data_IF_970458756258
#
_entry.id   IF_970458756258
#
_cell.length_a   1.000
_cell.length_b   1.000
_cell.length_c   1.000
_cell.angle_alpha   90.00
_cell.angle_beta   90.00
_cell.angle_gamma   90.00
#
_symmetry.space_group_name_H-M   'P 1'
#
loop_
_entity.id
_entity.type
_entity.pdbx_description
1 polymer ?
#
# COMPACT_ATOMS: atom_id res chain seq x y z
N UNK A 1 -51.66 -67.07 33.59
CA UNK A 1 -52.27 -66.55 34.29
C UNK A 1 -50.95 -64.53 34.10
N UNK A 2 -52.02 -63.78 33.33
CA UNK A 2 -51.42 -63.17 33.50
C UNK A 2 -50.42 -62.50 33.22
N UNK A 3 -49.84 -60.92 32.16
CA UNK A 3 -48.97 -60.31 32.26
C UNK A 3 -47.81 -59.92 32.78
N UNK A 4 -46.66 -59.35 32.01
CA UNK A 4 -46.41 -58.07 31.74
C UNK A 4 -45.20 -58.03 30.83
N UNK A 5 -45.19 -56.65 29.70
CA UNK A 5 -44.28 -56.41 29.01
C UNK A 5 -42.47 -56.27 29.19
N UNK A 6 -41.38 -56.28 28.01
CA UNK A 6 -40.56 -55.21 28.09
C UNK A 6 -39.86 -55.29 26.69
N UNK A 7 -40.21 -55.05 25.66
CA UNK A 7 -38.99 -54.94 24.57
C UNK A 7 -37.72 -54.16 25.28
N UNK A 8 -36.89 -55.09 24.36
CA UNK A 8 -35.28 -54.32 23.63
C UNK A 8 -34.56 -55.34 22.35
N UNK A 9 -34.95 -54.15 20.85
CA UNK A 9 -34.70 -54.34 19.72
C UNK A 9 -33.00 -54.70 19.83
N UNK A 10 -32.57 -54.67 19.12
CA UNK A 10 -31.82 -54.27 17.41
C UNK A 10 -30.30 -53.35 17.62
N UNK A 11 -28.89 -53.88 17.38
CA UNK A 11 -28.09 -54.69 16.51
C UNK A 11 -27.07 -53.77 15.88
N UNK A 12 -26.09 -54.39 15.73
CA UNK A 12 -24.42 -54.26 15.71
C UNK A 12 -24.75 -53.75 13.86
N UNK A 13 -24.22 -52.42 13.69
CA UNK A 13 -23.92 -51.64 12.86
C UNK A 13 -22.74 -50.62 13.04
N UNK A 14 -21.53 -50.81 12.51
CA UNK A 14 -20.37 -50.02 12.16
C UNK A 14 -19.07 -50.32 12.05
N UNK A 15 -19.28 -51.58 10.85
CA UNK A 15 -17.91 -52.08 10.18
C UNK A 15 -18.46 -52.32 8.26
N UNK A 16 -19.21 -51.68 8.05
CA UNK A 16 -19.88 -52.02 6.44
C UNK A 16 -19.79 -50.21 5.57
N UNK A 17 -19.43 -49.10 6.30
CA UNK A 17 -19.23 -47.80 6.01
C UNK A 17 -17.81 -46.88 5.63
N UNK A 18 -16.92 -47.88 5.91
CA UNK A 18 -14.92 -47.29 5.42
C UNK A 18 -14.53 -47.88 3.66
N UNK A 19 -15.12 -48.78 3.17
CA UNK A 19 -14.72 -49.25 2.39
C UNK A 19 -15.07 -48.62 1.15
N UNK A 20 -16.14 -48.19 1.24
CA UNK A 20 -16.68 -47.17 -0.61
C UNK A 20 -16.64 -45.77 -0.74
N UNK A 21 -15.77 -45.05 0.63
CA UNK A 21 -15.96 -43.51 0.31
C UNK A 21 -14.07 -43.76 -0.43
N UNK A 22 -13.30 -44.46 -0.42
CA UNK A 22 -11.86 -44.12 -1.01
C UNK A 22 -11.97 -44.69 -2.48
N UNK A 23 -12.92 -44.86 -3.10
CA UNK A 23 -13.00 -45.44 -4.71
C UNK A 23 -13.31 -44.31 -5.48
N UNK A 24 -14.31 -43.51 -5.14
CA UNK A 24 -14.91 -42.39 -5.92
C UNK A 24 -14.12 -40.76 -5.75
N UNK A 25 -12.21 -40.88 -4.63
CA UNK A 25 -11.77 -39.48 -4.82
C UNK A 25 -10.52 -39.98 -5.64
N UNK A 26 -10.13 -41.36 -6.75
CA UNK A 26 -9.63 -41.25 -7.54
C UNK A 26 -9.99 -41.22 -9.09
N UNK A 27 -11.17 -40.82 -9.32
CA UNK A 27 -11.88 -40.90 -10.28
C UNK A 27 -12.44 -39.70 -10.89
N UNK A 28 -12.39 -38.42 -10.21
CA UNK A 28 -11.87 -37.02 -10.16
C UNK A 28 -10.96 -36.03 -10.38
N UNK A 29 -9.84 -36.47 -10.84
CA UNK A 29 -8.65 -36.26 -11.21
C UNK A 29 -8.03 -36.61 -12.53
N UNK A 30 -8.86 -37.48 -13.41
CA UNK A 30 -8.62 -37.47 -14.56
C UNK A 30 -9.17 -36.54 -16.17
N UNK A 31 -10.16 -35.43 -15.61
CA UNK A 31 -9.98 -34.22 -16.43
C UNK A 31 -9.40 -33.02 -16.13
N UNK A 32 -8.10 -33.46 -16.08
CA UNK A 32 -6.88 -32.31 -16.68
C UNK A 32 -7.32 -31.82 -17.80
N UNK A 33 -8.11 -30.48 -18.13
CA UNK A 33 -8.29 -30.18 -19.42
C UNK A 33 -6.59 -29.65 -19.79
N UNK A 34 -6.09 -30.26 -20.49
CA UNK A 34 -4.70 -30.03 -20.91
C UNK A 34 -4.86 -28.71 -21.44
N UNK A 35 -4.76 -27.65 -20.76
CA UNK A 35 -4.46 -26.22 -22.08
C UNK A 35 -2.66 -26.87 -22.76
N UNK A 36 -3.11 -27.32 -23.80
CA UNK A 36 -2.04 -27.13 -24.28
C UNK A 36 -1.78 -25.35 -25.03
N UNK A 37 -0.97 -25.09 -24.14
CA UNK A 37 -0.30 -24.06 -24.37
C UNK A 37 0.42 -23.68 -26.12
N UNK A 38 -0.33 -23.93 -27.15
CA UNK A 38 -0.07 -23.83 -28.35
C UNK A 38 0.91 -22.36 -28.23
N UNK A 39 2.44 -22.56 -28.18
CA UNK A 39 3.17 -21.91 -28.40
C UNK A 39 3.01 -21.49 -30.03
N UNK A 40 2.57 -20.33 -30.33
CA UNK A 40 2.60 -19.77 -31.61
C UNK A 40 3.90 -19.85 -32.15
N UNK A 41 4.08 -20.74 -33.22
CA UNK A 41 5.12 -20.01 -34.37
C UNK A 41 5.28 -18.68 -34.27
N UNK A 42 6.27 -18.24 -33.33
CA UNK A 42 7.27 -16.97 -33.86
C UNK A 42 7.39 -17.13 -35.38
N UNK A 43 6.73 -15.68 -36.13
CA UNK A 43 6.43 -15.82 -37.57
C UNK A 43 8.05 -15.03 -37.47
N UNK A 44 8.79 -16.27 -38.45
CA UNK A 44 10.32 -16.09 -38.63
C UNK A 44 10.13 -14.90 -39.81
N UNK A 45 10.79 -13.91 -38.87
CA UNK A 45 10.52 -12.76 -39.54
C UNK A 45 11.32 -12.63 -41.01
N UNK A 46 11.10 -12.54 -41.98
CA UNK A 46 12.13 -12.96 -43.08
C UNK A 46 12.66 -11.42 -43.87
N UNK A 47 14.14 -11.27 -43.62
CA UNK A 47 14.51 -9.79 -44.01
C UNK A 47 14.08 -9.37 -45.23
N UNK A 48 13.40 -8.09 -45.39
CA UNK A 48 13.39 -8.16 -47.11
C UNK A 48 14.32 -6.50 -47.47
N UNK A 49 14.49 -6.81 -48.44
CA UNK A 49 15.50 -5.80 -48.57
C UNK A 49 14.69 -4.46 -48.78
N UNK A 50 15.29 -3.41 -48.32
CA UNK A 50 15.27 -1.65 -48.25
C UNK A 50 15.94 -0.90 -48.27
N UNK A 51 15.56 0.81 -48.92
CA UNK A 51 17.14 1.43 -49.13
C UNK A 51 18.14 1.14 -48.16
N UNK A 52 19.31 1.75 -49.04
CA UNK A 52 20.57 1.63 -47.93
C UNK A 52 21.19 -0.09 -47.71
N UNK A 53 20.37 -0.92 -48.17
CA UNK A 53 20.88 -2.33 -48.42
C UNK A 53 22.16 -2.29 -49.73
N UNK A 54 22.85 -3.30 -49.35
CA UNK A 54 24.06 -3.65 -50.03
C UNK A 54 23.80 -5.01 -50.74
N UNK A 55 23.97 -4.69 -51.93
CA UNK A 55 23.44 -6.36 -52.68
C UNK A 55 24.91 -6.72 -53.61
N UNK A 56 25.11 -7.95 -53.47
CA UNK A 56 25.95 -8.38 -54.68
C UNK A 56 25.55 -9.36 -55.50
N UNK A 57 25.06 -9.06 -56.64
CA UNK A 57 24.04 -10.29 -57.94
C UNK A 57 25.59 -10.75 -58.45
N UNK A 58 25.53 -12.05 -58.38
CA UNK A 58 26.97 -12.67 -59.12
C UNK A 58 25.71 -13.73 -60.21
N UNK A 59 26.13 -13.41 -62.03
CA UNK A 59 25.90 -14.18 -62.65
C UNK A 59 26.33 -14.74 -62.96
N UNK A 60 26.51 -16.95 -63.00
CA UNK A 60 27.60 -17.59 -63.22
C UNK A 60 28.12 -17.66 -64.88
N UNK A 61 28.85 -17.32 -64.90
CA UNK A 61 29.41 -17.54 -66.51
C UNK A 61 29.78 -16.13 -67.28
N UNK A 62 28.91 -14.79 -66.22
CA UNK A 62 28.85 -13.79 -67.48
C UNK A 62 29.67 -12.78 -65.95
N UNK A 63 30.84 -12.64 -65.79
CA UNK A 63 31.31 -11.38 -64.87
C UNK A 63 31.30 -9.84 -65.39
N UNK A 64 30.69 -9.83 -66.50
CA UNK A 64 30.02 -7.82 -66.86
C UNK A 64 28.90 -7.93 -66.18
N UNK A 65 28.10 -9.00 -65.85
CA UNK A 65 26.96 -9.03 -64.89
C UNK A 65 26.98 -9.36 -63.35
N UNK A 66 28.10 -8.80 -63.30
CA UNK A 66 28.24 -9.32 -61.65
C UNK A 66 27.98 -7.88 -61.15
N UNK A 67 27.14 -7.12 -60.39
CA UNK A 67 26.93 -5.99 -59.63
C UNK A 67 27.04 -5.87 -58.08
N UNK A 68 27.61 -5.51 -57.04
CA UNK A 68 27.93 -4.85 -56.16
C UNK A 68 26.81 -3.06 -56.12
N UNK A 69 25.91 -2.89 -55.81
CA UNK A 69 25.42 -1.88 -55.45
C UNK A 69 24.95 -1.51 -54.51
N UNK A 70 24.45 -0.27 -53.80
CA UNK A 70 23.76 0.11 -52.81
C UNK A 70 21.99 0.49 -53.23
N UNK A 71 21.14 -0.28 -52.99
CA UNK A 71 20.16 -0.03 -53.02
C UNK A 71 19.27 1.46 -52.86
N UNK A 72 18.89 2.29 -53.74
CA UNK A 72 18.78 3.75 -53.75
C UNK A 72 17.69 4.05 -53.16
N UNK A 73 17.21 5.12 -52.96
CA UNK A 73 15.86 6.04 -52.32
C UNK A 73 14.93 5.35 -52.74
N UNK A 74 14.73 5.46 -54.02
CA UNK A 74 13.32 4.56 -54.60
C UNK A 74 13.47 3.37 -54.63
N UNK A 75 14.77 2.36 -53.42
CA UNK A 75 14.21 1.06 -53.89
C UNK A 75 15.00 0.18 -55.23
N UNK A 76 15.69 0.70 -55.60
CA UNK A 76 15.82 -0.29 -56.96
C UNK A 76 17.51 -0.06 -56.87
N UNK A 77 18.08 -1.36 -57.41
CA UNK A 77 19.26 -1.07 -58.05
C UNK A 77 19.48 -0.84 -59.54
N UNK A 78 20.36 -0.09 -60.10
CA UNK A 78 20.97 -0.14 -61.64
C UNK A 78 21.62 -1.59 -61.98
N UNK A 79 21.02 -2.06 -62.66
CA UNK A 79 21.86 -3.55 -62.97
C UNK A 79 21.63 -3.66 -64.55
N UNK A 80 22.94 -4.10 -65.15
CA UNK A 80 23.22 -4.38 -66.58
C UNK A 80 22.64 -4.99 -67.68
N UNK A 81 21.76 -4.36 -68.40
CA UNK A 81 21.03 -4.73 -69.66
C UNK A 81 19.52 -4.42 -69.20
N UNK A 82 19.42 -4.60 -67.95
CA UNK A 82 17.97 -4.46 -67.50
C UNK A 82 17.87 -3.29 -66.49
N UNK A 83 18.50 -1.84 -66.54
CA UNK A 83 18.53 -1.09 -66.21
C UNK A 83 18.36 -1.08 -64.81
N UNK A 84 17.29 0.30 -64.47
CA UNK A 84 16.71 0.20 -62.60
C UNK A 84 15.96 -0.97 -62.69
N UNK A 85 16.41 -1.89 -61.50
CA UNK A 85 15.28 -3.25 -61.41
C UNK A 85 14.70 -2.55 -59.70
N UNK A 86 13.73 -2.46 -59.22
CA UNK A 86 13.06 -2.35 -58.36
C UNK A 86 13.38 -3.65 -57.46
N UNK A 87 14.38 -3.62 -56.42
CA UNK A 87 13.68 -4.76 -55.26
C UNK A 87 13.45 -4.34 -53.85
N UNK A 88 13.07 -3.12 -53.59
CA UNK A 88 12.65 -3.05 -52.45
C UNK A 88 11.10 -4.09 -52.14
N UNK A 89 11.22 -4.39 -50.96
CA UNK A 89 10.61 -5.42 -50.21
C UNK A 89 10.20 -7.19 -50.73
N UNK A 90 11.60 -7.07 -51.66
CA UNK A 90 11.35 -8.60 -52.05
C UNK A 90 12.11 -9.35 -51.15
N UNK A 91 12.64 -10.45 -50.75
CA UNK A 91 13.73 -11.54 -50.14
C UNK A 91 14.70 -11.49 -50.99
N UNK A 92 15.77 -11.89 -50.59
CA UNK A 92 16.85 -12.46 -51.67
C UNK A 92 17.00 -13.40 -52.14
N UNK A 93 15.86 -14.40 -52.03
CA UNK A 93 14.98 -15.42 -52.63
C UNK A 93 14.49 -15.03 -53.97
N UNK A 94 13.50 -14.44 -53.84
CA UNK A 94 12.26 -13.30 -54.49
C UNK A 94 13.40 -12.32 -55.38
N UNK A 95 14.08 -11.75 -55.21
CA UNK A 95 15.20 -11.49 -56.15
C UNK A 95 15.85 -11.78 -56.79
N UNK A 96 16.45 -13.52 -56.21
CA UNK A 96 17.47 -14.00 -57.38
C UNK A 96 16.13 -14.62 -58.46
N UNK A 97 15.03 -15.14 -57.68
CA UNK A 97 14.06 -15.16 -58.70
C UNK A 97 13.60 -14.62 -60.17
N UNK A 98 13.46 -13.69 -59.31
CA UNK A 98 13.41 -12.77 -60.19
C UNK A 98 14.10 -11.78 -61.29
N UNK A 99 15.43 -11.61 -60.81
CA UNK A 99 16.76 -11.68 -62.12
C UNK A 99 16.33 -12.72 -62.81
N UNK A 100 16.61 -13.72 -62.28
CA UNK A 100 16.77 -15.28 -63.63
C UNK A 100 15.35 -15.17 -64.69
N UNK A 101 14.31 -14.99 -64.00
CA UNK A 101 13.33 -14.58 -65.46
C UNK A 101 13.96 -13.33 -66.41
N UNK A 102 13.83 -12.49 -65.83
CA UNK A 102 13.88 -10.73 -66.46
C UNK A 102 15.89 -11.63 -67.18
N UNK A 103 16.10 -12.32 -66.84
CA UNK A 103 17.53 -12.36 -67.48
C UNK A 103 17.17 -13.21 -68.96
N UNK A 104 16.40 -14.66 -68.47
CA UNK A 104 15.97 -15.09 -69.75
C UNK A 104 14.81 -14.64 -70.71
N UNK A 105 14.58 -13.82 -70.52
CA UNK A 105 13.77 -13.06 -71.38
C UNK A 105 14.59 -12.29 -73.02
N UNK A 106 15.68 -13.11 -72.99
CA UNK A 106 16.89 -12.73 -74.35
C UNK A 106 17.86 -12.22 -73.79
N UNK A 107 18.55 -12.08 -72.93
CA UNK A 107 19.69 -11.10 -72.18
C UNK A 107 20.75 -12.68 -72.38
N UNK A 108 20.55 -13.45 -71.32
CA UNK A 108 21.15 -15.01 -71.05
C UNK A 108 20.55 -16.18 -71.37
N UNK A 109 21.23 -16.90 -71.90
CA UNK A 109 20.68 -18.70 -71.74
C UNK A 109 21.18 -19.01 -70.69
N UNK A 110 20.09 -19.55 -70.10
CA UNK A 110 19.67 -20.66 -68.28
C UNK A 110 20.50 -19.92 -67.43
N UNK A 111 20.08 -18.34 -67.03
CA UNK A 111 20.80 -17.79 -66.28
C UNK A 111 20.98 -18.29 -64.68
N UNK A 112 21.84 -18.37 -64.10
CA UNK A 112 21.78 -18.58 -62.75
C UNK A 112 22.91 -17.56 -61.97
N UNK A 113 21.71 -16.93 -60.89
CA UNK A 113 21.84 -16.04 -60.38
C UNK A 113 21.97 -16.12 -58.87
N UNK A 114 23.40 -15.55 -58.24
CA UNK A 114 23.43 -15.72 -56.87
C UNK A 114 23.13 -14.18 -56.28
N UNK A 115 22.66 -13.92 -55.16
CA UNK A 115 22.39 -12.49 -54.82
C UNK A 115 22.51 -12.70 -53.00
N UNK A 116 23.58 -12.00 -52.90
CA UNK A 116 24.42 -11.86 -51.73
C UNK A 116 23.61 -10.33 -50.93
N UNK A 117 23.58 -10.43 -49.66
CA UNK A 117 23.63 -9.57 -48.90
C UNK A 117 24.52 -8.85 -48.11
N UNK A 118 25.29 -7.76 -48.86
CA UNK A 118 27.00 -7.44 -48.20
C UNK A 118 26.54 -6.74 -47.13
N UNK A 119 25.35 -5.78 -46.69
CA UNK A 119 25.57 -5.00 -45.82
C UNK A 119 23.97 -4.88 -45.45
N UNK A 120 23.52 -5.22 -44.74
CA UNK A 120 22.41 -4.88 -43.93
C UNK A 120 21.74 -3.41 -43.60
N UNK A 121 20.91 -2.87 -43.89
CA UNK A 121 20.22 -1.51 -43.11
C UNK A 121 20.46 -1.12 -41.44
N UNK A 122 20.98 -0.08 -41.29
CA UNK A 122 21.29 0.03 -39.75
C UNK A 122 20.62 0.20 -38.99
N UNK A 123 20.11 -0.31 -37.61
CA UNK A 123 20.00 0.09 -36.57
C UNK A 123 20.09 1.06 -35.51
N UNK A 124 19.51 1.78 -34.71
CA UNK A 124 20.02 3.28 -34.23
C UNK A 124 19.79 2.66 -32.32
N UNK A 125 21.09 3.20 -32.04
CA UNK A 125 20.89 2.89 -30.24
C UNK A 125 21.31 4.43 -29.90
N UNK A 126 20.47 5.04 -28.54
CA UNK A 126 20.70 6.42 -27.78
C UNK A 126 20.46 6.65 -26.88
N UNK A 127 20.94 7.58 -25.62
CA UNK A 127 20.43 7.61 -24.51
C UNK A 127 21.76 7.04 -23.60
N UNK A 128 20.65 6.16 -22.76
CA UNK A 128 21.81 5.80 -21.40
C UNK A 128 22.38 4.35 -21.98
N UNK A 129 23.81 4.20 -22.97
CA UNK A 129 24.36 3.55 -23.24
C UNK A 129 26.15 4.06 -23.53
N UNK A 130 26.56 2.80 -23.79
CA UNK A 130 28.11 3.70 -23.30
C UNK A 130 28.48 3.82 -24.83
N UNK A 131 28.50 3.47 -26.18
CA UNK A 131 28.56 3.99 -27.55
C UNK A 131 27.29 4.35 -27.75
N UNK A 132 26.61 4.83 -27.95
CA UNK A 132 25.36 5.31 -28.77
C UNK A 132 25.96 5.77 -30.47
N UNK A 133 24.97 4.97 -31.34
CA UNK A 133 25.58 5.01 -32.66
C UNK A 133 24.55 4.49 -33.32
N UNK A 134 24.85 4.19 -34.89
CA UNK A 134 24.05 3.55 -35.82
C UNK A 134 24.87 2.42 -36.05
N UNK A 135 24.46 1.10 -36.29
CA UNK A 135 24.82 0.11 -36.11
C UNK A 135 23.95 -1.10 -37.29
N UNK A 136 24.81 -2.07 -38.21
CA UNK A 136 24.32 -2.84 -39.14
C UNK A 136 23.52 -3.90 -38.03
N UNK A 137 22.23 -3.81 -38.89
CA UNK A 137 21.42 -5.00 -38.39
C UNK A 137 22.33 -6.12 -39.00
N UNK A 138 21.55 -7.60 -38.18
CA UNK A 138 22.01 -8.51 -38.38
C UNK A 138 20.58 -9.42 -38.04
N UNK A 139 20.33 -10.78 -38.92
CA UNK A 139 19.42 -11.53 -38.58
C UNK A 139 19.07 -12.12 -37.42
N UNK A 140 18.44 -12.09 -36.68
CA UNK A 140 17.95 -12.76 -35.53
C UNK A 140 18.44 -11.58 -33.82
N UNK A 141 18.82 -10.74 -34.59
CA UNK A 141 19.39 -8.98 -33.68
C UNK A 141 18.10 -8.91 -32.60
N UNK A 142 17.97 -9.13 -30.93
CA UNK A 142 17.43 -8.44 -30.18
C UNK A 142 18.13 -7.48 -29.32
N UNK A 143 17.03 -6.70 -28.84
CA UNK A 143 17.68 -5.43 -27.79
C UNK A 143 18.60 -5.76 -26.89
N UNK A 144 18.58 -6.75 -26.00
CA UNK A 144 20.10 -7.09 -25.16
C UNK A 144 20.82 -7.34 -26.59
N UNK A 145 21.05 -7.74 -27.42
CA UNK A 145 22.78 -7.85 -28.44
C UNK A 145 22.72 -6.35 -29.15
N UNK A 146 21.90 -5.94 -29.20
CA UNK A 146 21.63 -4.61 -29.98
C UNK A 146 22.70 -3.85 -28.87
N UNK A 147 22.09 -3.88 -27.71
CA UNK A 147 22.80 -2.92 -26.43
C UNK A 147 23.80 -3.20 -25.72
N UNK A 148 24.26 -4.74 -26.35
CA UNK A 148 25.78 -5.16 -26.55
C UNK A 148 26.45 -4.61 -26.95
N UNK A 149 26.17 -4.85 -28.47
CA UNK A 149 27.42 -4.12 -29.49
C UNK A 149 27.29 -2.85 -29.35
N UNK A 150 26.64 -2.04 -28.94
CA UNK A 150 26.86 -1.03 -28.36
C UNK A 150 27.18 -0.47 -26.74
N UNK A 151 28.44 -1.25 -26.33
CA UNK A 151 28.97 -1.16 -25.38
C UNK A 151 28.74 -1.77 -24.02
N UNK A 152 26.86 -1.84 -23.67
CA UNK A 152 26.10 -1.96 -23.00
C UNK A 152 25.43 -0.64 -22.15
N UNK A 153 24.72 -0.93 -21.19
CA UNK A 153 24.39 0.18 -20.14
C UNK A 153 25.26 1.51 -19.46
N UNK A 154 24.63 2.38 -19.20
CA UNK A 154 25.55 2.96 -18.67
C UNK A 154 24.79 2.64 -16.67
N UNK A 155 25.35 3.16 -15.99
CA UNK A 155 25.26 3.42 -14.19
C UNK A 155 23.87 3.78 -14.37
N UNK A 156 23.23 4.92 -15.65
CA UNK A 156 22.30 6.00 -14.98
C UNK A 156 21.02 5.09 -15.50
N UNK A 157 21.24 3.56 -16.60
CA UNK A 157 20.32 3.66 -17.57
C UNK A 157 18.91 2.76 -17.19
N UNK A 158 17.62 3.27 -17.69
CA UNK A 158 16.84 2.09 -17.32
C UNK A 158 16.83 0.85 -18.22
N UNK A 159 17.20 -0.44 -17.73
CA UNK A 159 17.44 -1.59 -18.12
C UNK A 159 16.90 -2.33 -18.57
N UNK A 160 15.66 -2.28 -18.33
CA UNK A 160 14.30 -3.21 -18.42
C UNK A 160 13.15 -2.47 -19.61
N UNK A 161 12.78 -1.53 -19.44
CA UNK A 161 12.14 -0.82 -21.06
C UNK A 161 12.69 0.20 -21.54
N UNK A 162 13.01 -0.52 -22.59
CA UNK A 162 13.70 0.42 -23.75
C UNK A 162 12.81 1.34 -24.98
N UNK A 163 12.48 2.22 -24.89
CA UNK A 163 11.68 2.57 -26.44
C UNK A 163 12.37 2.32 -27.52
N UNK A 164 11.05 1.66 -28.46
CA UNK A 164 12.28 1.53 -30.20
C UNK A 164 10.97 2.37 -30.71
N UNK A 165 11.59 3.32 -31.27
CA UNK A 165 10.39 4.20 -32.17
C UNK A 165 10.58 3.34 -33.70
N UNK A 166 9.75 2.74 -34.49
CA UNK A 166 9.75 1.86 -35.64
C UNK A 166 9.08 2.72 -36.82
N UNK A 167 9.30 3.37 -37.89
CA UNK A 167 8.71 3.55 -38.70
C UNK A 167 8.17 2.30 -39.75
N UNK A 168 6.96 2.62 -39.54
CA UNK A 168 6.10 1.51 -40.78
C UNK A 168 5.05 1.85 -41.74
N UNK A 169 5.82 2.71 -42.96
CA UNK A 169 5.24 3.61 -44.31
C UNK A 169 5.53 4.89 -43.60
N UNK A 170 4.68 5.83 -43.86
CA UNK A 170 4.47 7.34 -43.16
C UNK A 170 4.08 7.24 -41.67
N UNK A 171 3.91 6.35 -41.11
CA UNK A 171 4.14 6.32 -39.54
C UNK A 171 4.86 5.98 -38.55
N UNK A 172 5.43 7.40 -38.00
CA UNK A 172 5.99 6.69 -37.07
C UNK A 172 5.44 6.18 -35.52
N UNK A 173 5.88 5.12 -34.81
CA UNK A 173 5.28 4.58 -33.88
C UNK A 173 5.99 4.51 -32.53
N UNK A 174 6.43 4.20 -31.45
CA UNK A 174 7.54 4.31 -30.39
C UNK A 174 6.52 3.03 -29.55
N UNK A 175 7.08 1.70 -29.46
CA UNK A 175 6.88 0.52 -28.41
C UNK A 175 7.81 0.86 -27.30
N UNK A 176 7.28 -0.13 -26.45
CA UNK A 176 8.37 -0.37 -25.10
C UNK A 176 8.73 -2.05 -25.74
N UNK A 177 9.94 -2.17 -25.78
CA UNK A 177 10.38 -3.46 -25.84
C UNK A 177 11.11 -4.06 -24.67
N UNK A 178 10.92 -5.02 -24.46
CA UNK A 178 11.51 -6.15 -23.85
C UNK A 178 13.05 -6.54 -24.24
N UNK A 179 14.00 -7.04 -23.21
CA UNK A 179 15.43 -7.73 -23.76
C UNK A 179 15.68 -8.76 -24.77
N UNK A 180 14.47 -9.42 -24.96
CA UNK A 180 14.46 -10.44 -26.32
C UNK A 180 13.64 -9.64 -27.28
N UNK A 181 13.31 -8.48 -27.09
CA UNK A 181 12.32 -8.59 -28.40
C UNK A 181 13.09 -8.30 -29.67
N UNK A 182 12.54 -9.09 -30.60
CA UNK A 182 13.64 -8.31 -32.02
C UNK A 182 13.68 -7.28 -32.20
N UNK A 183 14.38 -6.65 -32.59
CA UNK A 183 14.84 -5.46 -33.74
C UNK A 183 14.69 -5.69 -35.09
N UNK A 184 13.76 -4.64 -35.83
CA UNK A 184 14.41 -4.52 -37.45
C UNK A 184 15.38 -3.33 -37.49
N UNK A 185 15.48 -3.59 -38.58
CA UNK A 185 15.88 -2.62 -39.21
C UNK A 185 15.36 -1.18 -39.18
N UNK A 186 16.46 0.12 -39.34
CA UNK A 186 15.95 1.28 -38.97
C UNK A 186 15.16 1.12 -37.92
N UNK A 187 15.03 0.43 -36.84
CA UNK A 187 14.87 0.58 -35.54
C UNK A 187 15.57 1.84 -34.92
N UNK A 188 15.06 3.30 -34.21
CA UNK A 188 15.88 3.96 -33.38
C UNK A 188 15.55 3.54 -31.74
N UNK A 189 16.41 2.97 -31.27
CA UNK A 189 16.54 2.35 -29.66
C UNK A 189 16.78 3.64 -28.86
N UNK A 190 16.06 3.90 -28.03
CA UNK A 190 16.05 4.84 -26.53
C UNK A 190 16.60 4.08 -25.43
N UNK A 191 17.44 4.43 -24.73
CA UNK A 191 17.91 4.58 -23.58
C UNK A 191 17.58 5.52 -22.47
N UNK A 192 16.11 5.32 -21.84
CA UNK A 192 16.12 6.72 -20.82
C UNK A 192 17.44 6.26 -19.91
N UNK A 193 17.15 7.34 -18.42
CA UNK A 193 17.61 7.20 -17.58
C UNK A 193 17.00 6.42 -16.32
N UNK A 194 17.75 5.45 -15.72
CA UNK A 194 16.71 4.72 -14.41
C UNK A 194 15.87 5.92 -13.52
N UNK A 195 14.17 5.91 -13.52
CA UNK A 195 13.34 6.68 -12.86
C UNK A 195 14.00 6.20 -10.87
N UNK A 196 13.98 7.29 -10.04
CA UNK A 196 13.74 7.03 -8.68
C UNK A 196 12.82 7.30 -7.88
N UNK A 197 12.58 7.17 -6.77
CA UNK A 197 11.75 7.84 -5.61
C UNK A 197 12.58 7.96 -4.34
N UNK A 198 12.38 8.70 -3.16
CA UNK A 198 12.91 8.81 -2.30
C UNK A 198 11.88 8.50 -1.18
N UNK A 199 13.57 7.87 0.07
CA UNK A 199 12.74 7.80 1.38
C UNK A 199 13.55 8.47 2.51
N UNK A 200 12.88 8.97 2.79
CA UNK A 200 13.09 9.34 4.50
C UNK A 200 12.34 9.62 5.73
N UNK A 201 13.26 10.12 6.70
CA UNK A 201 12.91 9.87 8.26
C UNK A 201 13.35 8.64 9.34
N UNK A 202 12.36 7.52 9.44
CA UNK A 202 12.67 6.47 10.55
C UNK A 202 12.18 5.24 9.60
N UNK A 203 13.61 5.38 8.53
CA UNK A 203 13.77 3.89 7.88
C UNK A 203 14.90 3.42 8.40
N UNK A 204 15.68 2.08 8.52
CA UNK A 204 16.56 1.65 8.14
C UNK A 204 17.38 2.32 7.41
N UNK A 205 17.55 2.49 6.18
CA UNK A 205 18.25 3.07 4.74
C UNK A 205 17.90 4.24 4.61
N UNK A 206 17.15 5.49 4.75
CA UNK A 206 17.35 6.25 4.25
C UNK A 206 18.00 7.26 3.04
N UNK A 207 16.97 7.36 1.69
CA UNK A 207 17.70 7.50 0.40
C UNK A 207 17.20 7.46 -0.55
N UNK A 208 17.69 7.89 -2.22
CA UNK A 208 17.22 7.58 -3.38
C UNK A 208 17.06 6.40 -3.73
N UNK A 209 16.20 5.75 -4.28
CA UNK A 209 15.87 4.41 -4.89
C UNK A 209 15.46 4.16 -6.08
N UNK A 210 15.69 2.97 -7.06
CA UNK A 210 15.28 2.75 -8.24
C UNK A 210 13.48 2.79 -8.30
N UNK A 211 13.17 3.19 -8.99
CA UNK A 211 11.64 2.99 -9.92
C UNK A 211 11.40 2.15 -10.59
N UNK A 212 10.01 1.22 -10.14
CA UNK A 212 9.68 0.39 -11.43
C UNK A 212 8.38 0.38 -11.26
N UNK A 213 8.03 -0.01 -12.74
CA UNK A 213 6.49 0.46 -12.82
C UNK A 213 5.82 -0.46 -11.58
N UNK A 214 4.35 -0.29 -10.82
CA UNK A 214 3.80 -0.91 -9.91
C UNK A 214 4.49 -1.22 -8.93
N UNK A 215 5.65 -0.21 -8.58
CA UNK A 215 5.80 -0.39 -6.80
C UNK A 215 4.82 -0.02 -6.14
N UNK A 216 5.15 -0.23 -4.96
CA UNK A 216 3.80 0.00 -3.83
C UNK A 216 5.02 0.68 -2.46
N UNK A 217 3.95 1.12 -1.95
CA UNK A 217 5.08 1.80 -0.24
C UNK A 217 4.87 0.60 -0.06
N UNK A 218 4.64 -0.34 0.52
CA UNK A 218 5.05 -1.99 1.07
C UNK A 218 7.00 -2.16 0.93
N UNK A 219 6.80 -2.42 -0.73
CA UNK A 219 7.78 -2.89 -1.20
C UNK A 219 9.04 -1.84 -0.87
N UNK A 220 8.93 -0.12 -1.11
CA UNK A 220 9.44 1.06 -1.11
C UNK A 220 10.22 1.14 0.21
N UNK A 221 9.51 0.63 1.03
CA UNK A 221 9.80 0.56 2.65
C UNK A 221 10.72 -0.59 3.03
N UNK A 222 10.17 -1.69 2.25
CA UNK A 222 11.77 -3.06 2.83
C UNK A 222 12.90 -2.72 1.38
N UNK A 223 12.47 -1.70 0.73
CA UNK A 223 13.65 -1.51 -0.22
C UNK A 223 15.25 -0.72 0.80
N UNK A 224 13.99 0.05 1.31
CA UNK A 224 15.04 0.61 2.45
C UNK A 224 14.99 0.13 3.85
N UNK A 225 15.41 -0.90 4.04
CA UNK A 225 15.17 -2.02 5.28
C UNK A 225 14.58 -1.97 5.99
N UNK A 226 13.23 -1.68 5.56
CA UNK A 226 12.22 -1.65 6.49
C UNK A 226 12.32 -0.42 7.88
N UNK A 227 11.17 0.01 8.14
CA UNK A 227 11.40 0.83 9.20
C UNK A 227 11.56 0.46 10.76
N UNK A 228 12.25 2.08 11.31
CA UNK A 228 12.92 1.57 12.54
C UNK A 228 12.20 1.35 13.57
N UNK A 229 12.71 1.18 15.25
CA UNK A 229 11.62 1.34 16.22
C UNK A 229 11.11 1.97 16.84
N UNK A 230 11.50 2.90 16.16
CA UNK A 230 11.36 4.70 16.33
C UNK A 230 10.41 4.93 15.64
N UNK A 231 10.15 4.74 14.28
CA UNK A 231 9.11 4.85 13.42
C UNK A 231 7.57 5.02 13.64
N UNK A 232 6.72 5.80 12.90
CA UNK A 232 5.57 5.75 13.28
C UNK A 232 4.72 4.85 12.23
N UNK A 233 3.74 3.99 12.26
CA UNK A 233 3.53 3.38 10.79
C UNK A 233 2.37 4.26 9.96
N UNK A 234 1.78 4.85 11.40
CA UNK A 234 1.02 5.96 10.70
C UNK A 234 1.19 6.86 10.20
N UNK A 235 2.14 7.26 10.45
CA UNK A 235 3.02 8.66 9.72
C UNK A 235 3.47 8.47 8.65
N UNK A 236 2.92 7.55 8.30
CA UNK A 236 3.45 7.51 6.80
C UNK A 236 3.30 8.77 5.65
N UNK A 237 4.17 9.12 4.88
CA UNK A 237 3.39 9.83 3.85
C UNK A 237 3.73 10.30 2.85
N UNK A 238 3.16 10.22 1.98
CA UNK A 238 3.31 9.65 0.42
C UNK A 238 3.23 11.08 -0.10
N UNK A 239 4.48 12.01 -0.64
CA UNK A 239 4.49 13.52 -1.17
C UNK A 239 4.32 13.10 -2.86
N UNK A 240 3.55 13.89 -3.76
CA UNK A 240 3.79 13.83 -5.47
C UNK A 240 3.83 15.27 -5.68
N UNK A 241 5.32 15.32 -6.89
CA UNK A 241 5.23 16.86 -7.42
C UNK A 241 4.14 16.15 -8.23
N UNK A 242 3.43 17.24 -8.69
CA UNK A 242 3.09 17.38 -10.10
C UNK A 242 3.47 19.06 -10.86
N UNK A 243 2.72 18.93 -12.28
CA UNK A 243 2.85 20.74 -12.40
C UNK A 243 1.55 21.43 -11.69
N UNK A 244 0.69 21.04 -11.18
CA UNK A 244 -0.21 21.73 -10.49
C UNK A 244 0.18 22.08 -9.13
N UNK A 245 1.35 21.39 -8.54
CA UNK A 245 1.79 21.90 -7.20
C UNK A 245 2.30 20.70 -6.42
N UNK A 246 2.21 20.58 -5.87
CA UNK A 246 2.70 19.41 -4.56
C UNK A 246 2.07 19.07 -3.91
N UNK A 247 1.64 17.56 -3.62
CA UNK A 247 0.45 17.00 -3.12
C UNK A 247 0.75 15.96 -1.95
N UNK A 248 0.48 15.92 -0.94
CA UNK A 248 0.83 14.87 0.09
C UNK A 248 -0.47 13.97 0.54
N UNK A 249 -0.29 12.83 0.71
CA UNK A 249 -1.73 11.88 1.27
C UNK A 249 -1.22 10.74 2.20
N UNK A 250 -1.78 10.10 3.16
CA UNK A 250 -1.26 9.20 3.93
C UNK A 250 -0.54 7.94 2.47
N UNK A 251 0.30 7.44 3.06
CA UNK A 251 1.26 6.14 2.46
C UNK A 251 0.83 5.05 3.01
N UNK A 252 -0.52 4.67 2.17
CA UNK A 252 -0.84 3.48 2.61
C UNK A 252 -0.11 2.71 2.18
N UNK A 253 0.18 0.94 2.87
CA UNK A 253 1.05 0.08 2.28
C UNK A 253 0.65 -0.71 0.92
N UNK A 254 -0.34 -0.36 0.39
CA UNK A 254 -0.42 -0.84 -1.24
C UNK A 254 -0.88 0.42 -2.47
N UNK A 255 -0.53 1.71 -1.74
CA UNK A 255 -0.50 3.09 -2.60
C UNK A 255 0.08 2.76 -3.51
N UNK A 256 0.55 3.25 -4.63
CA UNK A 256 1.40 3.01 -5.61
C UNK A 256 2.30 4.10 -5.49
N UNK A 257 3.92 3.90 -5.26
CA UNK A 257 4.51 4.93 -5.78
C UNK A 257 4.63 4.85 -7.16
N UNK A 258 4.96 6.06 -7.36
CA UNK A 258 5.22 6.84 -9.24
C UNK A 258 6.77 7.00 -8.67
N UNK A 259 7.39 7.38 -10.45
CA UNK A 259 8.87 8.06 -10.42
C UNK A 259 8.80 9.30 -9.60
N UNK A 260 9.62 9.72 -9.13
CA UNK A 260 10.22 10.82 -8.45
C UNK A 260 9.25 11.59 -7.02
N UNK A 261 8.66 10.72 -6.64
CA UNK A 261 7.61 10.55 -5.58
C UNK A 261 8.64 10.33 -4.29
N UNK A 262 8.58 11.00 -3.12
CA UNK A 262 8.73 11.10 -1.61
C UNK A 262 8.08 10.45 -0.93
N UNK A 263 8.71 9.73 -0.33
CA UNK A 263 8.05 8.87 0.91
C UNK A 263 8.77 9.16 2.43
N UNK A 264 7.96 9.73 2.98
CA UNK A 264 8.15 10.32 4.16
C UNK A 264 7.60 9.52 5.52
N UNK A 265 8.62 9.19 6.34
CA UNK A 265 8.29 8.20 7.95
C UNK A 265 8.69 8.97 9.12
N UNK A 266 7.28 9.39 9.23
CA UNK A 266 7.75 10.18 10.67
C UNK A 266 7.59 9.74 11.92
N UNK A 267 8.86 10.08 12.90
CA UNK A 267 8.96 9.25 14.33
C UNK A 267 8.46 9.20 14.94
N UNK A 268 8.03 8.34 15.70
CA UNK A 268 7.01 8.46 17.59
C UNK A 268 7.31 9.79 18.18
N UNK A 269 8.24 10.08 18.17
CA UNK A 269 8.30 11.59 19.12
C UNK A 269 8.03 12.52 18.25
N UNK A 270 7.50 12.46 17.01
CA UNK A 270 7.17 13.70 16.45
C UNK A 270 5.24 13.45 16.53
N UNK A 271 5.26 12.84 16.93
CA UNK A 271 3.39 12.18 17.47
C UNK A 271 2.81 13.47 18.20
N UNK A 272 2.07 14.07 18.41
CA UNK A 272 1.49 15.09 19.25
C UNK A 272 0.93 14.09 20.11
N UNK A 273 0.94 14.91 21.72
CA UNK A 273 0.85 14.27 22.59
C UNK A 273 -0.75 14.88 23.90
N UNK A 274 -1.10 14.23 24.79
CA UNK A 274 -1.71 14.88 25.55
C UNK A 274 -1.67 14.12 26.58
N UNK A 275 -2.30 14.85 28.08
CA UNK A 275 -1.88 14.18 29.52
C UNK A 275 -2.98 13.77 30.28
N UNK A 276 -3.22 12.64 30.74
CA UNK A 276 -4.35 12.67 31.83
C UNK A 276 -3.46 12.12 33.15
N UNK A 277 -4.05 13.17 34.22
CA UNK A 277 -3.40 12.89 35.39
C UNK A 277 -4.85 12.90 36.70
N UNK A 278 -4.51 12.43 37.84
CA UNK A 278 -5.55 12.41 38.81
C UNK A 278 -6.08 10.87 39.04
N UNK A 279 -7.49 10.92 39.12
CA UNK A 279 -8.76 9.53 39.39
C UNK A 279 -9.26 8.92 38.27
N UNK A 280 -7.40 8.56 37.18
CA UNK A 280 -8.06 7.78 36.59
C UNK A 280 -7.00 5.88 36.50
N UNK A 281 -7.50 5.11 36.15
CA UNK A 281 -6.60 3.48 36.39
C UNK A 281 -5.06 4.12 35.90
N UNK A 282 -4.64 4.33 34.17
CA UNK A 282 -3.50 4.60 34.06
C UNK A 282 -3.07 6.12 33.96
N UNK A 283 -2.79 6.50 34.72
CA UNK A 283 -2.63 8.56 34.06
C UNK A 283 -0.60 7.87 33.75
N UNK A 284 -0.85 8.83 32.76
CA UNK A 284 0.39 9.61 32.16
C UNK A 284 -0.34 9.88 30.86
N UNK A 285 1.17 9.97 29.61
CA UNK A 285 1.36 10.66 28.61
C UNK A 285 0.37 9.78 27.45
N UNK A 286 -0.34 10.48 26.55
CA UNK A 286 -0.87 9.22 25.47
C UNK A 286 -0.74 10.19 24.01
N UNK A 287 -0.69 9.19 23.01
CA UNK A 287 -1.05 10.18 21.34
C UNK A 287 -2.47 10.28 20.75
N UNK A 288 -2.22 11.82 20.22
CA UNK A 288 -3.33 12.48 19.81
C UNK A 288 -3.60 11.94 18.47
N UNK A 289 -4.41 11.64 18.40
CA UNK A 289 -5.58 11.41 17.28
C UNK A 289 -6.26 12.73 16.39
N UNK A 290 -6.34 13.39 15.31
CA UNK A 290 -7.14 14.42 14.79
C UNK A 290 -8.69 13.27 15.19
N UNK A 291 -9.54 14.82 16.05
CA UNK A 291 -11.19 14.18 16.14
C UNK A 291 -11.24 13.55 17.37
N UNK A 292 -10.08 13.12 18.29
CA UNK A 292 -10.05 12.33 19.69
C UNK A 292 -11.70 13.34 20.42
N UNK A 293 -11.54 12.43 21.31
CA UNK A 293 -13.13 13.33 22.47
C UNK A 293 -12.20 12.50 23.88
N UNK A 294 -12.72 13.47 24.91
CA UNK A 294 -12.23 13.23 26.37
C UNK A 294 -13.20 11.73 26.43
N UNK A 295 -14.38 11.15 26.41
CA UNK A 295 -14.23 9.88 26.72
C UNK A 295 -13.42 8.90 25.99
N UNK A 296 -13.15 9.05 24.65
CA UNK A 296 -12.54 8.52 24.14
C UNK A 296 -10.92 8.35 24.75
N UNK A 297 -10.53 9.09 25.39
CA UNK A 297 -8.94 9.34 25.55
C UNK A 297 -9.40 8.95 27.61
N UNK A 298 -10.30 9.13 27.88
CA UNK A 298 -10.51 8.70 29.11
C UNK A 298 -10.53 7.03 29.48
N UNK A 299 -11.18 6.52 28.24
CA UNK A 299 -11.64 5.54 28.03
C UNK A 299 -9.83 4.58 28.01
N UNK A 300 -8.66 4.91 27.10
CA UNK A 300 -7.60 4.96 26.62
C UNK A 300 -6.59 4.67 28.30
N UNK A 301 -7.43 5.23 29.22
CA UNK A 301 -6.66 5.45 30.09
C UNK A 301 -7.48 4.41 31.30
N UNK A 302 -7.92 3.45 30.99
CA UNK A 302 -8.67 2.15 31.34
C UNK A 302 -10.10 3.12 32.35
N UNK A 303 -10.30 3.71 32.23
CA UNK A 303 -11.55 4.76 32.65
C UNK A 303 -11.39 5.53 33.78
N UNK A 304 -12.43 5.64 34.84
CA UNK A 304 -12.07 6.10 36.08
C UNK A 304 -11.71 5.22 36.94
N UNK A 305 -10.88 5.86 38.07
CA UNK A 305 -11.49 5.17 39.66
C UNK A 305 -12.41 4.81 40.45
N UNK A 306 -13.00 4.39 41.43
CA UNK A 306 -14.03 4.30 41.90
C UNK A 306 -13.73 5.41 43.09
N UNK A 307 -13.01 6.79 43.23
CA UNK A 307 -12.55 7.71 43.71
C UNK A 307 -12.65 9.06 43.02
N UNK A 308 -12.68 8.95 41.59
CA UNK A 308 -13.36 9.73 40.52
C UNK A 308 -14.21 10.55 40.83
N UNK A 309 -14.07 12.02 40.47
CA UNK A 309 -15.48 12.54 40.34
C UNK A 309 -15.80 12.28 38.56
N UNK A 310 -17.08 11.47 38.55
CA UNK A 310 -17.29 11.35 37.04
C UNK A 310 -18.03 12.59 36.63
N UNK A 311 -18.39 13.88 37.41
CA UNK A 311 -18.70 14.81 36.65
C UNK A 311 -17.99 15.76 36.29
N UNK A 312 -16.86 16.33 37.03
CA UNK A 312 -16.03 16.98 37.50
C UNK A 312 -14.41 16.26 36.63
N UNK A 313 -14.35 16.66 35.03
CA UNK A 313 -13.39 16.48 34.07
C UNK A 313 -12.51 18.10 34.04
N UNK A 314 -11.59 18.23 34.35
CA UNK A 314 -10.92 19.54 33.93
C UNK A 314 -9.98 18.93 32.59
N UNK A 315 -10.29 20.36 31.66
CA UNK A 315 -9.20 20.41 30.77
C UNK A 315 -8.19 21.38 30.75
N UNK A 316 -6.97 20.95 31.26
CA UNK A 316 -6.01 22.48 30.75
C UNK A 316 -5.59 22.72 29.61
N UNK A 317 -5.61 23.80 28.83
CA UNK A 317 -5.15 23.99 27.76
C UNK A 317 -4.42 24.91 27.57
N UNK A 318 -3.68 24.84 27.11
CA UNK A 318 -2.24 25.66 26.95
C UNK A 318 -2.46 26.61 25.43
N UNK A 319 -2.75 28.03 25.23
CA UNK A 319 -3.03 28.73 24.35
C UNK A 319 -1.89 29.77 23.71
N UNK A 320 -0.57 29.32 24.35
CA UNK A 320 0.41 30.28 23.97
C UNK A 320 0.06 31.40 24.98
N UNK A 321 -0.48 31.97 25.52
CA UNK A 321 -0.75 33.35 26.42
C UNK A 321 -1.23 33.41 27.67
N UNK A 322 -2.23 32.11 27.91
CA UNK A 322 -3.33 31.57 28.68
C UNK A 322 -3.24 30.21 29.12
N UNK A 323 -3.69 29.91 30.48
CA UNK A 323 -3.86 28.49 30.59
C UNK A 323 -5.26 28.33 31.08
N UNK A 324 -6.34 28.53 29.87
CA UNK A 324 -7.69 27.89 30.49
C UNK A 324 -7.80 26.68 31.00
N UNK A 325 -8.98 26.62 31.55
CA UNK A 325 -9.31 25.43 32.97
C UNK A 325 -10.51 25.83 32.30
N UNK A 326 -11.59 24.73 31.82
CA UNK A 326 -12.50 24.13 31.53
C UNK A 326 -13.39 23.11 31.81
N UNK A 327 -14.40 23.30 32.84
CA UNK A 327 -15.31 21.90 32.70
C UNK A 327 -15.87 21.90 31.47
N UNK A 328 -15.51 20.36 30.98
CA UNK A 328 -16.86 19.84 29.47
C UNK A 328 -17.43 18.93 29.39
N UNK A 329 -18.18 19.33 28.71
CA UNK A 329 -18.58 17.71 28.29
C UNK A 329 -18.07 16.87 27.64
N UNK A 330 -18.58 15.10 27.54
CA UNK A 330 -17.65 13.92 27.53
C UNK A 330 -17.40 14.04 26.24
N UNK A 331 -18.00 14.65 25.17
CA UNK A 331 -17.97 15.30 23.89
C UNK A 331 -16.93 15.97 23.05
N UNK A 332 -16.23 16.66 24.00
CA UNK A 332 -15.02 17.72 23.75
C UNK A 332 -14.26 17.06 23.08
N UNK A 333 -13.99 17.36 21.98
CA UNK A 333 -12.45 17.37 21.11
C UNK A 333 -11.28 17.86 22.23
N UNK A 334 -10.09 16.91 22.26
CA UNK A 334 -8.82 17.53 22.65
C UNK A 334 -8.07 17.64 21.50
N UNK A 335 -7.11 18.44 21.99
CA UNK A 335 -5.89 19.38 21.51
C UNK A 335 -4.32 18.61 21.90
N UNK A 336 -3.96 18.93 20.74
CA UNK A 336 -2.54 18.90 20.84
C UNK A 336 -1.72 19.41 22.41
N UNK A 337 -1.05 18.55 23.73
CA UNK A 337 -0.65 19.01 25.19
C UNK A 337 -1.87 19.36 25.66
N UNK A 338 -3.00 19.16 25.65
CA UNK A 338 -4.06 19.58 26.49
C UNK A 338 -3.82 18.48 27.77
N UNK A 339 -4.31 18.78 28.70
CA UNK A 339 -3.95 18.41 30.30
C UNK A 339 -5.67 18.33 31.22
N UNK A 340 -5.44 16.59 30.84
CA UNK A 340 -6.96 16.49 31.17
C UNK A 340 -6.48 16.15 33.05
N UNK A 341 -7.89 16.62 33.65
CA UNK A 341 -7.18 16.35 35.48
C UNK A 341 -8.80 15.74 35.90
N UNK A 342 -8.71 14.63 36.43
CA UNK A 342 -10.07 14.06 37.25
C UNK A 342 -9.41 14.14 38.44
N UNK A 343 -10.82 14.64 39.09
CA UNK A 343 -10.46 15.26 40.76
C UNK A 343 -11.13 13.61 41.49
N UNK A 344 -10.22 13.76 42.80
CA UNK A 344 -11.35 12.56 43.13
C UNK A 344 -12.78 13.72 44.22
N UNK A 345 -13.60 12.56 43.49
CA UNK A 345 -15.11 12.57 44.39
C UNK A 345 -14.97 13.11 46.27
N UNK A 346 -15.63 13.90 46.33
CA UNK A 346 -16.02 14.84 47.47
C UNK A 346 -16.58 13.79 48.29
N UNK A 347 -16.61 13.63 49.63
CA UNK A 347 -17.29 12.53 50.02
C UNK A 347 -18.20 12.96 51.40
N UNK A 348 -18.95 12.19 51.79
CA UNK A 348 -19.85 12.06 52.95
C UNK A 348 -19.52 11.21 53.54
N UNK A 349 -19.82 11.38 54.88
CA UNK A 349 -19.94 10.30 55.78
C UNK A 349 -21.34 9.75 56.42
N UNK A 350 -21.84 8.12 56.10
CA UNK A 350 -23.38 8.06 57.11
C UNK A 350 -22.85 6.73 58.15
N UNK A 351 -23.44 7.49 59.33
CA UNK A 351 -22.67 6.50 60.35
C UNK A 351 -24.38 6.71 61.24
N UNK A 352 -24.47 5.17 62.17
CA UNK A 352 -25.13 5.16 62.84
C UNK A 352 -26.17 3.93 62.62
N UNK A 353 -27.59 3.97 62.68
CA UNK A 353 -28.76 2.77 62.04
C UNK A 353 -28.98 2.85 60.77
N UNK A 354 -27.40 2.63 60.12
CA UNK A 354 -27.82 2.26 58.85
C UNK A 354 -27.29 1.02 58.14
N UNK A 355 -27.44 0.40 56.81
CA UNK A 355 -26.85 -0.78 56.76
C UNK A 355 -25.91 -0.89 56.26
N UNK A 356 -24.69 -0.07 55.54
CA UNK A 356 -23.84 0.09 56.00
C UNK A 356 -23.09 1.37 55.54
N UNK A 357 -22.59 1.21 57.34
CA UNK A 357 -21.95 3.11 57.53
C UNK A 357 -20.81 3.03 57.07
N UNK A 358 -19.88 3.86 56.14
CA UNK A 358 -18.97 4.71 55.98
C UNK A 358 -19.05 5.73 55.16
N UNK A 359 -17.86 6.00 54.61
CA UNK A 359 -17.89 7.21 53.15
C UNK A 359 -18.87 7.04 52.14
N UNK A 360 -19.00 7.99 51.76
CA UNK A 360 -20.14 7.38 50.63
C UNK A 360 -19.46 8.76 49.61
N UNK A 361 -19.63 8.89 47.83
CA UNK A 361 -19.23 9.85 47.32
C UNK A 361 -20.27 10.87 47.22
N UNK A 362 -19.68 12.36 47.05
CA UNK A 362 -20.65 13.30 47.32
C UNK A 362 -20.96 13.54 45.74
N UNK A 363 -22.48 14.14 45.37
CA UNK A 363 -22.75 14.24 43.86
C UNK A 363 -23.77 15.64 44.24
N UNK A 364 -23.74 16.13 43.44
CA UNK A 364 -24.23 17.75 43.30
C UNK A 364 -25.69 17.40 43.42
N UNK A 365 -26.40 17.87 44.58
CA UNK A 365 -27.93 17.77 44.57
C UNK A 365 -27.90 16.66 45.47
N UNK A 366 -27.27 15.93 46.50
CA UNK A 366 -27.11 14.69 46.92
C UNK A 366 -28.38 15.72 48.43
N UNK A 367 -29.03 14.58 48.64
CA UNK A 367 -29.97 15.16 50.05
C UNK A 367 -29.75 13.70 50.96
N UNK A 368 -30.29 13.80 52.04
CA UNK A 368 -30.16 12.81 52.93
C UNK A 368 -30.69 11.46 53.06
N UNK A 369 -31.89 11.68 52.45
CA UNK A 369 -32.53 10.42 51.56
C UNK A 369 -31.71 9.34 50.92
N UNK A 370 -31.53 10.47 49.94
CA UNK A 370 -30.67 9.55 48.88
C UNK A 370 -28.76 9.40 49.54
N UNK A 371 -28.34 10.05 50.05
CA UNK A 371 -27.21 9.54 50.94
C UNK A 371 -27.47 8.20 52.16
N UNK A 372 -28.89 7.96 52.79
CA UNK A 372 -29.03 6.66 53.64
C UNK A 372 -29.19 6.05 52.92
N UNK A 373 -29.61 6.04 51.43
CA UNK A 373 -30.16 4.55 50.04
C UNK A 373 -28.77 4.52 50.06
N UNK A 374 -27.71 5.30 49.65
CA UNK A 374 -26.42 4.65 49.06
C UNK A 374 -25.65 3.90 50.57
N UNK A 375 -26.34 4.45 51.62
CA UNK A 375 -26.09 3.45 52.67
C UNK A 375 -26.48 1.89 52.87
N UNK A 376 -27.37 1.39 51.60
CA UNK A 376 -28.08 0.18 51.74
C UNK A 376 -29.65 0.58 52.90
N UNK A 377 -30.17 1.53 53.17
CA UNK A 377 -30.98 2.22 53.96
C UNK A 377 -30.94 2.15 55.27
N UNK A 378 -32.04 2.55 55.90
CA UNK A 378 -31.62 2.36 57.63
C UNK A 378 -31.96 0.58 57.74
N UNK A 379 -31.82 0.80 59.15
CA UNK A 379 -31.86 -0.26 59.83
C UNK A 379 -33.07 -0.50 60.44
N UNK A 380 -33.82 -1.57 60.85
CA UNK A 380 -35.53 -1.95 61.62
C UNK A 380 -34.89 -0.51 62.67
N UNK A 381 -34.02 -0.66 63.38
CA UNK A 381 -33.53 0.24 65.12
C UNK A 381 -33.42 1.54 64.78
N UNK A 382 -33.24 1.83 63.50
CA UNK A 382 -33.15 3.30 63.28
C UNK A 382 -34.35 4.08 63.63
N UNK A 383 -34.23 5.40 64.38
CA UNK A 383 -34.86 6.87 64.72
C UNK A 383 -34.95 7.62 62.85
N UNK A 384 -35.61 7.42 62.42
CA UNK A 384 -35.51 7.66 60.99
C UNK A 384 -36.11 8.95 61.28
N UNK A 385 -36.53 9.77 62.22
CA UNK A 385 -37.23 11.24 62.03
C UNK A 385 -36.50 11.92 63.15
N UNK A 386 -34.91 11.26 63.34
CA UNK A 386 -34.17 11.96 64.55
C UNK A 386 -32.63 11.95 63.79
N UNK A 387 -32.90 11.82 62.39
CA UNK A 387 -31.51 12.04 62.09
C UNK A 387 -30.96 13.12 61.71
N UNK A 388 -29.58 13.55 62.10
CA UNK A 388 -28.69 14.49 61.91
C UNK A 388 -27.76 14.44 60.85
N UNK A 389 -27.01 15.91 60.85
CA UNK A 389 -26.32 16.06 59.80
C UNK A 389 -25.04 16.72 60.88
N UNK A 390 -23.83 16.26 61.32
CA UNK A 390 -22.88 17.40 61.67
C UNK A 390 -22.27 17.86 60.49
N UNK A 391 -22.33 19.12 60.59
CA UNK A 391 -21.71 19.89 59.74
C UNK A 391 -20.79 20.82 59.84
N UNK A 392 -19.15 20.95 59.92
CA UNK A 392 -17.90 22.03 59.44
C UNK A 392 -18.52 22.94 59.15
N UNK A 393 -18.64 24.16 60.12
CA UNK A 393 -18.35 25.85 59.57
C UNK A 393 -18.09 26.55 60.21
N UNK A 394 -17.03 26.96 59.40
CA UNK A 394 -16.13 27.76 59.75
C UNK A 394 -14.64 27.32 60.41
N UNK A 395 -14.78 25.79 60.68
CA UNK A 395 -13.80 25.07 61.76
C UNK A 395 -14.87 24.87 63.30
N UNK A 396 -15.86 25.10 63.01
CA UNK A 396 -16.58 24.66 64.27
C UNK A 396 -18.15 23.44 64.11
N UNK A 397 -17.48 22.47 64.50
CA UNK A 397 -19.01 21.23 64.23
C UNK A 397 -20.62 21.86 64.79
N UNK A 398 -21.21 21.95 63.63
CA UNK A 398 -22.29 22.21 64.56
C UNK A 398 -23.49 21.24 64.12
N UNK A 399 -24.17 20.44 65.17
CA UNK A 399 -25.17 19.44 64.64
C UNK A 399 -26.51 20.29 64.58
N UNK A 400 -27.10 19.70 63.17
CA UNK A 400 -28.02 20.30 62.50
C UNK A 400 -29.68 18.95 62.44
N UNK A 401 -30.40 19.51 62.87
CA UNK A 401 -31.56 18.85 63.03
C UNK A 401 -32.08 18.97 61.42
N UNK A 402 -32.13 17.50 61.03
CA UNK A 402 -32.63 18.11 59.72
C UNK A 402 -33.57 16.84 59.23
N UNK A 403 -34.52 16.94 57.54
CA UNK A 403 -35.51 16.39 57.47
C UNK A 403 -34.64 15.62 55.94
N UNK A 404 -35.26 14.35 56.49
CA UNK A 404 -34.63 13.06 54.90
C UNK A 404 -34.43 14.18 53.47
N UNK A 405 -35.33 15.09 53.31
CA UNK A 405 -35.12 16.25 51.71
C UNK A 405 -33.94 17.06 51.89
N UNK A 406 -33.63 17.28 53.23
CA UNK A 406 -32.05 18.29 53.19
C UNK A 406 -30.88 17.96 52.34
N UNK A 407 -30.49 19.14 52.14
CA UNK A 407 -29.31 19.53 50.78
C UNK A 407 -27.86 18.99 51.64
N UNK A 408 -27.32 18.03 51.31
CA UNK A 408 -25.87 17.49 52.02
C UNK A 408 -24.82 18.68 51.72
N UNK A 409 -23.52 18.91 52.23
CA UNK A 409 -22.84 19.39 51.47
C UNK A 409 -21.06 18.73 51.55
N UNK A 410 -20.52 18.67 50.76
CA UNK A 410 -19.00 17.58 50.93
C UNK A 410 -18.64 17.81 52.50
N UNK A 411 -17.94 16.35 52.81
CA UNK A 411 -17.88 16.40 54.04
C UNK A 411 -18.46 16.46 55.09
N UNK A 412 -19.78 16.37 55.26
CA UNK A 412 -21.01 16.41 56.21
C UNK A 412 -21.40 14.97 56.35
N UNK A 413 -21.20 14.90 58.09
CA UNK A 413 -21.64 13.23 58.65
C UNK A 413 -23.26 13.12 58.93
N UNK A 414 -23.54 12.28 58.39
CA UNK A 414 -25.05 11.95 58.97
C UNK A 414 -24.80 11.00 60.03
N UNK A 415 -25.59 11.34 60.62
CA UNK A 415 -25.61 10.65 61.56
C UNK A 415 -27.01 10.04 62.32
N UNK A 416 -27.80 8.88 62.26
CA UNK A 416 -28.96 7.88 61.98
C UNK A 416 -28.90 7.47 63.32
N UNK A 417 -29.54 7.72 64.56
CA UNK A 417 -29.07 7.51 66.07
C UNK A 417 -30.43 6.12 66.24
N UNK A 418 -30.19 5.70 67.23
CA UNK A 418 -31.10 3.75 67.32
C UNK A 418 -32.50 4.83 67.95
N UNK A 419 -33.66 4.78 67.76
CA UNK A 419 -35.04 4.18 68.24
C UNK A 419 -34.78 3.49 69.82
N UNK A 420 -35.07 4.89 70.71
CA UNK A 420 -35.43 4.41 71.99
C UNK A 420 -36.59 4.36 72.30
N UNK A 421 -37.17 2.74 72.77
CA UNK A 421 -38.78 1.97 72.94
C UNK A 421 -39.42 3.24 73.69
#
# INVERSE_FOLDING_TARGET
MTRSNRNSTSSVGLWRLIKLTCLFLIAMFANGVMVAISAQPQSEYQYQLGPNDVVRVQVFGEEDLTVESKVGGDGAINFPLLGSVAIAGKTVKELQEYLVGRLAEGYVRSPKVTVLLVRYRNYYVHGEVKTPGGYPYEAGLTVQKAISLAGGFTEKAETRRIAATRVVGDRAGTVTLGMEAPILPDDILAVGPMQKFFVSGEVKTPGRYPYELGLTVQKALSMAGGLTERADPAGIKLTRFKESGVETEAGALETLVLADDMLAVEGLNQRQKFYISGEVKTPGQYFYQPGLTIQKALTMAGGFTDKADKAEVKVTRFNGKSVETMLLEADTVIMPDDLLVVVQAKKIYVNGEVRTSGAFPFEKGLTVHKAITMAGGFTEKAAKTSTKVLRNINGEEHTIDVTLNASILPEDIIVVPQRFF
#
